data_IF_502090614309
#
_entry.id   IF_502090614309
#
_cell.length_a   1.000
_cell.length_b   1.000
_cell.length_c   1.000
_cell.angle_alpha   90.00
_cell.angle_beta   90.00
_cell.angle_gamma   90.00
#
_symmetry.space_group_name_H-M   'P 1'
#
loop_
_entity.id
_entity.type
_entity.pdbx_description
1 polymer ?
#
# COMPACT_ATOMS: atom_id res chain seq x y z
N UNK A 1 5.96 -21.96 3.19
CA UNK A 1 5.88 -21.28 4.02
C UNK A 1 5.35 -20.21 2.88
N UNK A 2 4.34 -20.33 2.75
CA UNK A 2 3.55 -18.85 2.43
C UNK A 2 2.10 -18.62 3.09
N UNK A 3 2.49 -17.06 3.95
CA UNK A 3 1.45 -17.19 4.62
C UNK A 3 1.90 -15.43 5.29
N UNK A 4 1.87 -14.32 4.37
CA UNK A 4 2.15 -13.38 5.07
C UNK A 4 0.46 -12.37 5.11
N UNK A 5 -0.11 -13.22 5.52
CA UNK A 5 -1.63 -12.61 5.64
C UNK A 5 -1.81 -11.55 6.82
N UNK A 6 -0.62 -11.32 7.36
CA UNK A 6 -0.77 -10.36 8.68
C UNK A 6 0.25 -9.16 8.62
N UNK A 7 1.14 -9.22 7.57
CA UNK A 7 2.25 -8.35 7.95
C UNK A 7 1.79 -7.05 7.41
N UNK A 8 1.14 -6.58 6.85
CA UNK A 8 0.42 -5.53 5.45
C UNK A 8 0.20 -4.15 6.62
N UNK A 9 -0.40 -4.95 7.23
CA UNK A 9 -0.70 -3.66 9.13
C UNK A 9 0.23 -3.27 9.73
N UNK A 10 1.26 -4.29 10.07
CA UNK A 10 2.44 -3.86 10.36
C UNK A 10 3.77 -3.46 9.86
N UNK A 11 3.89 -3.61 8.70
CA UNK A 11 4.61 -3.26 8.00
C UNK A 11 4.33 -1.67 7.26
N UNK A 12 3.18 -1.52 6.67
CA UNK A 12 2.58 0.11 6.56
C UNK A 12 2.31 0.82 7.89
N UNK A 13 2.20 0.37 9.31
CA UNK A 13 2.35 1.31 10.06
C UNK A 13 3.72 1.62 10.79
N UNK A 14 4.76 0.31 10.13
CA UNK A 14 5.83 0.98 10.49
C UNK A 14 6.76 1.93 9.34
N UNK A 15 6.12 1.79 8.09
CA UNK A 15 6.49 2.42 7.35
C UNK A 15 5.55 3.77 6.79
N UNK A 16 4.98 4.37 7.70
CA UNK A 16 4.12 5.13 7.86
C UNK A 16 4.06 5.95 9.27
N UNK A 17 5.12 5.46 10.44
CA UNK A 17 5.38 5.70 11.34
C UNK A 17 6.03 7.01 11.68
N UNK A 18 5.53 7.93 12.60
CA UNK A 18 5.90 9.48 11.92
C UNK A 18 5.22 10.18 11.29
N UNK A 19 4.48 10.23 10.73
CA UNK A 19 3.69 11.15 9.75
C UNK A 19 2.81 11.51 10.42
N UNK A 20 2.49 13.03 9.67
CA UNK A 20 1.49 13.70 10.12
C UNK A 20 0.54 13.78 9.17
N UNK A 21 -0.77 13.69 9.90
CA UNK A 21 -1.59 13.52 9.09
C UNK A 21 -2.75 14.78 9.56
N UNK A 22 -3.33 15.55 8.33
CA UNK A 22 -3.90 14.88 7.05
C UNK A 22 -2.32 14.37 6.42
N UNK A 23 -2.13 13.29 5.53
CA UNK A 23 -1.25 13.13 4.45
C UNK A 23 -2.12 12.31 3.13
N UNK A 24 -1.46 12.87 1.82
CA UNK A 24 -2.05 12.83 0.85
C UNK A 24 -1.44 11.25 -0.15
N UNK A 25 -2.05 10.65 -1.13
CA UNK A 25 -1.55 9.29 -1.51
C UNK A 25 0.22 9.54 -1.78
N UNK A 26 0.60 10.27 -2.56
CA UNK A 26 1.56 10.56 -2.99
C UNK A 26 2.74 11.00 -1.61
N UNK A 27 2.10 11.67 -0.53
CA UNK A 27 2.92 11.89 0.47
C UNK A 27 3.33 10.22 1.27
N UNK A 28 1.77 9.37 1.22
CA UNK A 28 1.90 8.03 2.02
C UNK A 28 2.90 7.17 0.85
N UNK A 29 2.76 7.59 -0.46
CA UNK A 29 3.53 6.22 -1.20
C UNK A 29 5.04 6.40 -0.91
N UNK A 30 5.45 8.48 -0.82
CA UNK A 30 6.72 8.23 -0.70
C UNK A 30 7.51 8.35 0.42
N UNK A 31 6.82 8.11 1.52
CA UNK A 31 7.18 8.00 2.94
C UNK A 31 7.04 6.15 2.75
N UNK A 32 6.17 5.74 2.71
CA UNK A 32 6.72 4.41 2.41
C UNK A 32 7.67 3.68 1.69
N UNK A 33 7.92 4.65 0.59
CA UNK A 33 9.80 4.29 -0.30
C UNK A 33 10.69 4.54 0.46
N UNK A 34 10.58 6.05 1.17
CA UNK A 34 11.74 6.46 2.16
C UNK A 34 11.37 5.43 3.17
N UNK A 35 11.27 4.88 3.84
CA UNK A 35 11.30 3.74 5.04
C UNK A 35 11.50 2.81 5.02
N UNK A 36 11.80 2.02 3.25
CA UNK A 36 12.28 0.54 2.73
C UNK A 36 10.95 0.11 2.82
N UNK A 37 9.65 0.24 2.35
CA UNK A 37 8.28 -0.59 2.20
C UNK A 37 8.61 -1.57 1.35
N UNK A 38 8.15 -2.84 1.19
CA UNK A 38 8.48 -3.78 0.60
C UNK A 38 7.17 -3.23 -1.05
N UNK A 39 7.75 -3.69 -1.96
CA UNK A 39 7.26 -3.49 -2.81
C UNK A 39 6.28 -3.45 -3.65
N UNK A 40 5.62 -4.86 -3.13
CA UNK A 40 4.27 -5.27 -2.96
C UNK A 40 3.29 -4.10 -2.55
N UNK A 41 3.84 -3.40 -1.09
CA UNK A 41 3.08 -2.55 -0.41
C UNK A 41 2.79 -1.17 -0.93
N UNK A 42 3.90 -0.86 -0.98
CA UNK A 42 4.26 0.42 -2.64
C UNK A 42 3.16 0.44 -3.21
N UNK A 43 2.91 -0.77 -4.49
CA UNK A 43 2.00 -0.50 -5.59
C UNK A 43 0.57 -1.10 -5.23
N UNK A 44 0.29 -1.35 -4.08
CA UNK A 44 -1.05 -1.39 -3.49
C UNK A 44 -1.26 -0.13 -3.05
N UNK A 45 -0.70 0.82 -2.24
CA UNK A 45 -0.55 2.12 -2.39
C UNK A 45 -0.60 2.79 -3.58
N UNK A 46 -0.03 2.78 -4.77
CA UNK A 46 -0.07 3.46 -5.83
C UNK A 46 -1.11 2.97 -6.69
N UNK A 47 -2.45 1.99 -6.08
CA UNK A 47 -3.27 1.96 -6.91
C UNK A 47 -4.75 2.09 -6.03
N UNK A 48 -4.66 2.68 -4.80
CA UNK A 48 -5.05 3.33 -4.25
C UNK A 48 -5.82 4.44 -4.50
N UNK A 49 -7.26 5.14 -4.23
CA UNK A 49 -7.58 6.22 -5.09
C UNK A 49 -6.57 7.83 -4.45
N UNK A 50 -6.37 8.86 -5.10
CA UNK A 50 -5.61 9.96 -4.92
C UNK A 50 -6.66 10.04 -3.66
N UNK A 51 -6.79 10.11 -2.71
CA UNK A 51 -7.60 10.56 -1.26
C UNK A 51 -6.70 11.07 -0.06
N UNK A 52 -7.70 11.68 0.55
CA UNK A 52 -6.53 12.35 1.85
C UNK A 52 -7.11 11.40 2.99
N UNK A 53 -5.73 10.80 3.36
CA UNK A 53 -5.97 9.76 4.13
C UNK A 53 -5.74 10.15 5.72
N UNK A 54 -6.41 9.91 6.55
CA UNK A 54 -6.73 10.68 8.30
C UNK A 54 -5.53 9.54 8.90
N UNK A 55 -5.42 8.36 8.63
CA UNK A 55 -4.71 7.38 9.90
C UNK A 55 -4.60 6.30 8.60
N UNK A 56 -3.00 5.69 9.33
CA UNK A 56 -2.66 4.60 9.23
C UNK A 56 -3.50 3.16 8.71
N UNK A 57 -4.67 3.17 9.98
CA UNK A 57 -5.16 1.88 9.49
C UNK A 57 -6.56 2.34 8.59
N UNK A 58 -6.58 3.52 8.04
CA UNK A 58 -7.89 3.55 7.15
C UNK A 58 -6.69 2.79 5.83
N UNK A 59 -5.65 3.51 5.79
CA UNK A 59 -5.12 3.14 4.37
C UNK A 59 -4.36 1.55 4.37
N UNK A 60 -4.38 0.59 5.59
CA UNK A 60 -4.42 -0.06 5.66
C UNK A 60 -6.12 -1.50 5.28
N UNK A 61 -7.14 -1.00 5.44
CA UNK A 61 -7.75 -0.95 5.18
C UNK A 61 -8.33 -1.40 3.85
N UNK A 62 -8.01 -0.16 3.12
CA UNK A 62 -7.89 0.17 2.09
C UNK A 62 -7.47 -0.60 0.83
N UNK A 63 -6.30 -1.01 1.32
CA UNK A 63 -5.24 -1.34 0.74
C UNK A 63 -5.45 -2.84 0.85
N UNK A 64 -5.64 -3.48 2.08
CA UNK A 64 -6.17 -4.97 2.23
C UNK A 64 -7.19 -5.20 1.18
N UNK A 65 -8.15 -4.52 1.16
CA UNK A 65 -9.32 -4.56 -0.09
C UNK A 65 -8.60 -3.85 -1.33
N UNK A 66 -7.47 -4.25 -2.02
CA UNK A 66 -7.08 -4.10 -2.75
C UNK A 66 -6.47 -5.07 -3.58
N UNK A 67 -5.82 -6.09 -2.91
CA UNK A 67 -5.39 -7.37 -3.15
C UNK A 67 -6.43 -8.82 -4.30
N UNK A 68 -7.67 -8.22 -3.69
CA UNK A 68 -8.54 -8.83 -4.76
C UNK A 68 -8.69 -8.21 -5.95
N UNK A 69 -8.21 -7.16 -6.50
CA UNK A 69 -8.31 -6.49 -7.75
C UNK A 69 -7.05 -6.12 -8.72
N UNK A 70 -5.73 -6.70 -7.98
CA UNK A 70 -4.62 -7.17 -8.92
C UNK A 70 -4.59 -8.26 -9.93
N UNK A 71 -5.07 -9.20 -10.07
CA UNK A 71 -5.33 -10.55 -11.22
C UNK A 71 -6.25 -10.03 -12.32
N UNK A 72 -5.61 -8.82 -13.13
CA UNK A 72 -5.99 -8.70 -14.66
C UNK A 72 -5.68 -7.55 -15.05
N UNK A 73 -3.74 -7.16 -15.23
CA UNK A 73 -3.85 -6.14 -16.31
C UNK A 73 -2.37 -6.35 -16.59
N UNK A 74 -2.29 -7.08 -17.83
CA UNK A 74 -1.12 -7.14 -19.05
C UNK A 74 -0.78 -8.17 -18.89
N UNK A 75 0.15 -9.44 -18.91
CA UNK A 75 0.18 -9.44 -20.54
C UNK A 75 0.66 -10.69 -21.06
N UNK A 76 -0.85 -11.47 -21.69
CA UNK A 76 -0.11 -12.71 -22.30
C UNK A 76 -0.99 -12.31 -23.57
N UNK A 77 0.54 -11.38 -24.21
CA UNK A 77 0.88 -11.60 -25.93
C UNK A 77 1.94 -12.20 -25.77
N UNK A 78 1.98 -13.28 -25.83
CA UNK A 78 3.08 -14.18 -26.53
C UNK A 78 2.68 -14.73 -27.97
N UNK A 79 3.50 -14.12 -29.22
CA UNK A 79 3.13 -14.67 -30.53
C UNK A 79 3.63 -15.29 -31.14
#
# INVERSE_FOLDING_TARGET
MFGKDTDLGTDLTKALQGMSFPANKDDVVKQAESNHADNELINMLKQLPPDVYQNIPDIVKRAASSDAAGSIAGKFTRH
#
